data_IF_081946556355
#
_entry.id   IF_081946556355
#
_cell.length_a   1.000
_cell.length_b   1.000
_cell.length_c   1.000
_cell.angle_alpha   90.00
_cell.angle_beta   90.00
_cell.angle_gamma   90.00
#
_symmetry.space_group_name_H-M   'P 1'
#
loop_
_entity.id
_entity.type
_entity.pdbx_description
1 polymer ?
#
# COMPACT_ATOMS: atom_id res chain seq x y z
N UNK A 1 2.73 1.54 -34.93
CA UNK A 1 3.15 0.03 -34.47
C UNK A 1 1.84 0.64 -32.34
N UNK A 2 1.01 -0.64 -31.92
CA UNK A 2 0.86 -0.11 -31.02
C UNK A 2 1.70 -0.14 -30.02
N UNK A 3 1.92 0.97 -28.53
CA UNK A 3 2.64 0.90 -27.50
C UNK A 3 2.25 -0.76 -26.94
N UNK A 4 2.90 -1.58 -26.21
CA UNK A 4 2.52 -2.77 -25.90
C UNK A 4 2.27 -1.88 -24.11
N UNK A 5 0.84 -2.26 -24.07
CA UNK A 5 0.52 -2.16 -22.66
C UNK A 5 1.83 -2.95 -21.78
N UNK A 6 2.21 -2.08 -21.26
CA UNK A 6 3.49 -2.15 -20.19
C UNK A 6 2.15 -2.89 -18.74
N UNK A 7 2.11 -4.41 -18.66
CA UNK A 7 1.69 -5.13 -17.29
C UNK A 7 2.64 -4.71 -16.48
N UNK A 8 2.02 -3.91 -15.63
CA UNK A 8 2.97 -3.51 -14.45
C UNK A 8 2.78 -5.19 -13.67
N UNK A 9 4.30 -5.64 -13.10
CA UNK A 9 4.06 -6.85 -12.33
C UNK A 9 4.07 -6.57 -10.89
N UNK A 10 2.59 -6.85 -10.34
CA UNK A 10 2.00 -6.79 -8.75
C UNK A 10 3.88 -6.54 -8.12
N UNK A 11 4.45 -6.29 -7.09
CA UNK A 11 5.24 -6.49 -5.92
C UNK A 11 4.81 -6.57 -4.38
N UNK A 12 5.60 -6.98 -3.87
CA UNK A 12 5.64 -7.17 -2.61
C UNK A 12 6.61 -6.09 -1.59
N UNK A 13 5.91 -5.45 -0.64
CA UNK A 13 6.73 -4.56 0.15
C UNK A 13 6.70 -4.97 1.57
N UNK A 14 7.43 -4.39 2.28
CA UNK A 14 7.50 -4.95 4.02
C UNK A 14 7.34 -3.23 4.35
N UNK A 15 6.86 -2.92 4.73
CA UNK A 15 5.78 -1.38 5.82
C UNK A 15 5.30 -1.58 7.10
N UNK A 16 5.71 -0.76 8.08
CA UNK A 16 5.34 -0.81 9.06
C UNK A 16 3.64 0.29 9.19
N UNK A 17 2.70 -0.25 9.51
CA UNK A 17 1.48 0.09 9.85
C UNK A 17 1.94 1.40 11.30
N UNK A 18 1.29 2.29 10.61
CA UNK A 18 1.45 3.25 11.99
C UNK A 18 0.09 3.67 12.24
N UNK A 19 -1.18 4.64 11.61
CA UNK A 19 -2.24 4.25 11.58
C UNK A 19 -3.08 4.07 10.15
N UNK A 20 -4.57 3.49 10.48
CA UNK A 20 -5.48 3.04 10.26
C UNK A 20 -6.93 3.66 10.22
N UNK A 21 -7.57 5.03 9.47
CA UNK A 21 -8.57 5.61 10.04
C UNK A 21 -9.37 5.04 9.11
N UNK A 22 -10.55 4.98 9.27
CA UNK A 22 -11.76 5.08 8.73
C UNK A 22 -12.09 5.80 8.05
N UNK A 23 -12.29 6.04 6.90
CA UNK A 23 -13.20 7.01 5.40
C UNK A 23 -14.67 6.66 5.43
N UNK A 24 -15.87 7.30 4.88
CA UNK A 24 -16.88 6.53 4.28
C UNK A 24 -17.10 5.67 3.61
N UNK A 25 -15.93 5.23 2.44
CA UNK A 25 -15.46 4.34 1.94
C UNK A 25 -14.96 3.09 2.06
N UNK A 26 -13.93 3.21 2.88
CA UNK A 26 -12.79 2.85 3.15
C UNK A 26 -11.79 3.03 4.16
N UNK A 27 -10.40 2.53 4.73
CA UNK A 27 -10.22 2.78 5.75
C UNK A 27 -8.19 3.30 5.09
N UNK A 28 -7.94 4.33 5.17
CA UNK A 28 -6.70 5.56 4.59
C UNK A 28 -5.75 4.91 5.99
N UNK A 29 -4.76 4.06 5.20
CA UNK A 29 -4.02 3.22 5.90
C UNK A 29 -2.98 3.97 5.82
N UNK A 30 -2.11 4.68 7.11
CA UNK A 30 -0.24 4.94 6.76
C UNK A 30 0.53 3.80 7.16
N UNK A 31 1.73 4.23 6.32
CA UNK A 31 2.45 3.04 6.49
C UNK A 31 3.91 3.92 6.36
N UNK A 32 5.44 3.20 6.96
CA UNK A 32 6.51 3.43 6.59
C UNK A 32 7.48 2.73 6.90
N UNK A 33 8.54 3.45 6.41
CA UNK A 33 10.31 2.73 6.03
C UNK A 33 11.08 2.92 7.05
N UNK A 34 10.36 4.23 7.93
CA UNK A 34 11.39 4.82 8.54
C UNK A 34 12.41 5.84 7.72
N UNK A 35 12.09 6.00 6.37
CA UNK A 35 12.99 6.52 5.80
C UNK A 35 11.75 7.63 5.13
N UNK A 36 10.68 7.14 4.50
CA UNK A 36 9.99 7.11 3.93
C UNK A 36 7.78 6.91 4.18
N UNK A 37 7.41 8.10 3.74
CA UNK A 37 5.48 8.02 4.53
C UNK A 37 5.01 7.29 3.33
N UNK A 38 4.04 6.40 3.48
CA UNK A 38 3.28 5.90 2.23
C UNK A 38 1.95 6.01 2.72
N UNK A 39 0.98 5.89 1.99
CA UNK A 39 -0.46 5.52 2.32
C UNK A 39 -0.94 5.28 1.38
N UNK A 40 -1.78 4.37 1.54
CA UNK A 40 -2.72 2.96 0.72
C UNK A 40 -4.34 2.50 1.48
N UNK A 41 -4.74 3.04 0.84
CA UNK A 41 -6.31 2.55 0.62
C UNK A 41 -6.90 1.53 0.85
N UNK A 42 -7.52 1.20 1.93
CA UNK A 42 -7.83 -0.33 1.72
C UNK A 42 -9.19 -0.76 2.69
N UNK A 43 -9.74 -1.84 2.73
CA UNK A 43 -11.05 -2.10 2.47
C UNK A 43 -11.17 -2.66 3.94
N UNK A 44 -10.36 -2.63 4.89
CA UNK A 44 -10.44 -2.66 6.06
C UNK A 44 -9.44 -2.36 7.08
N UNK A 45 -9.87 -2.27 8.01
CA UNK A 45 -8.46 -1.43 8.82
C UNK A 45 -7.69 -2.34 9.55
N UNK A 46 -6.43 -2.09 10.07
CA UNK A 46 -5.19 -2.66 9.68
C UNK A 46 -4.79 -2.00 11.17
N UNK A 47 -4.36 -2.97 12.13
CA UNK A 47 -3.66 -2.39 13.39
C UNK A 47 -2.32 -2.20 13.61
N UNK A 48 -1.91 -1.42 14.32
CA UNK A 48 -0.29 -0.99 14.46
C UNK A 48 0.69 -2.15 14.30
N UNK A 49 1.58 -2.41 13.27
CA UNK A 49 2.50 -3.76 12.97
C UNK A 49 3.52 -3.61 12.39
N UNK A 50 4.12 -4.66 11.52
CA UNK A 50 5.08 -4.69 10.33
C UNK A 50 4.38 -5.99 9.80
N UNK A 51 4.30 -5.34 8.55
CA UNK A 51 3.69 -6.13 7.43
C UNK A 51 4.20 -6.18 6.34
N UNK A 52 4.09 -7.50 5.93
CA UNK A 52 4.72 -7.90 4.38
C UNK A 52 3.01 -7.71 3.39
N UNK A 53 2.94 -6.42 3.13
CA UNK A 53 2.05 -6.31 1.72
C UNK A 53 2.41 -6.89 0.62
N UNK A 54 1.44 -7.13 0.11
CA UNK A 54 1.35 -8.52 -0.74
C UNK A 54 0.77 -7.79 -2.42
N UNK A 55 1.16 -8.08 -3.35
CA UNK A 55 0.45 -7.81 -4.71
C UNK A 55 -0.01 -6.36 -4.59
N UNK A 56 1.01 -5.72 -4.42
CA UNK A 56 0.89 -3.88 -4.78
C UNK A 56 1.27 -3.68 -5.91
N UNK A 57 0.34 -2.85 -6.48
CA UNK A 57 0.17 -2.34 -8.26
C UNK A 57 0.72 -1.50 -8.64
N UNK A 58 1.32 -0.84 -8.37
CA UNK A 58 1.54 0.65 -8.33
C UNK A 58 2.10 1.56 -7.06
N UNK A 59 3.35 2.60 -7.63
CA UNK A 59 3.22 3.42 -6.42
C UNK A 59 3.62 4.94 -6.89
N UNK A 60 3.22 6.35 -6.53
CA UNK A 60 3.41 6.71 -6.66
C UNK A 60 3.64 8.26 -5.68
N UNK A 61 4.32 9.47 -6.46
CA UNK A 61 4.91 10.34 -5.20
C UNK A 61 4.31 11.27 -5.52
N UNK A 62 3.84 11.88 -4.20
CA UNK A 62 3.14 13.59 -4.41
C UNK A 62 3.46 14.10 -2.98
N UNK A 63 4.08 14.95 -2.94
CA UNK A 63 4.55 15.77 -1.77
C UNK A 63 5.34 15.05 -0.61
N UNK A 64 6.29 14.23 -1.67
CA UNK A 64 6.89 13.90 -0.57
C UNK A 64 6.32 12.35 0.45
N UNK A 65 5.25 11.80 0.15
CA UNK A 65 4.02 11.10 -0.06
C UNK A 65 4.24 9.63 -0.90
N UNK A 66 4.45 8.23 -0.89
CA UNK A 66 4.09 7.75 -1.57
C UNK A 66 2.73 6.55 -1.17
N UNK A 67 1.93 7.17 -2.41
CA UNK A 67 0.84 6.32 -2.66
C UNK A 67 0.83 5.16 -3.34
N UNK A 68 0.48 3.97 -2.32
CA UNK A 68 0.30 2.96 -2.88
C UNK A 68 -0.77 2.52 -3.56
N UNK A 69 -0.53 1.88 -4.65
CA UNK A 69 -2.43 1.54 -5.11
C UNK A 69 -2.26 -0.17 -4.95
N UNK A 70 -3.11 -0.84 -4.38
CA UNK A 70 -3.47 -2.18 -3.99
C UNK A 70 -4.38 -2.50 -5.42
N UNK A 71 -4.91 -3.70 -5.75
CA UNK A 71 -5.65 -4.53 -6.30
C UNK A 71 -6.65 -5.42 -5.29
N UNK A 72 -7.53 -6.10 -6.21
CA UNK A 72 -8.16 -7.39 -5.82
C UNK A 72 -7.63 -8.58 -4.81
N UNK A 73 -5.84 -8.46 -4.99
CA UNK A 73 -4.83 -9.35 -4.59
C UNK A 73 -4.34 -9.19 -3.33
N UNK A 74 -4.25 -7.74 -2.96
CA UNK A 74 -3.72 -7.20 -2.25
C UNK A 74 -3.96 -7.76 -0.81
N UNK A 75 -3.30 -8.08 -0.06
CA UNK A 75 -3.14 -8.55 1.90
C UNK A 75 -2.03 -7.85 2.66
N UNK A 76 -2.32 -8.10 3.79
CA UNK A 76 -1.19 -8.09 4.85
C UNK A 76 -0.69 -8.91 5.58
N UNK A 77 0.34 -9.52 5.29
CA UNK A 77 1.06 -10.88 6.25
C UNK A 77 1.62 -9.86 7.68
N UNK A 78 1.18 -9.84 8.93
CA UNK A 78 2.01 -9.47 9.69
C UNK A 78 3.13 -10.34 10.45
N UNK A 79 4.19 -9.73 10.37
CA UNK A 79 5.51 -10.33 10.23
C UNK A 79 6.38 -10.62 12.05
N UNK A 80 5.84 -9.90 12.96
CA UNK A 80 6.13 -10.09 14.33
C UNK A 80 7.17 -8.88 14.73
#
# INVERSE_FOLDING_TARGET
GEAKKVTSSDFDVILRVVDSQEVASHFKIRLTNDKDDYQLNYTRGIEPGVYKIRSVADVRWEDKVGHLTGNDYTYFLEIA
#
